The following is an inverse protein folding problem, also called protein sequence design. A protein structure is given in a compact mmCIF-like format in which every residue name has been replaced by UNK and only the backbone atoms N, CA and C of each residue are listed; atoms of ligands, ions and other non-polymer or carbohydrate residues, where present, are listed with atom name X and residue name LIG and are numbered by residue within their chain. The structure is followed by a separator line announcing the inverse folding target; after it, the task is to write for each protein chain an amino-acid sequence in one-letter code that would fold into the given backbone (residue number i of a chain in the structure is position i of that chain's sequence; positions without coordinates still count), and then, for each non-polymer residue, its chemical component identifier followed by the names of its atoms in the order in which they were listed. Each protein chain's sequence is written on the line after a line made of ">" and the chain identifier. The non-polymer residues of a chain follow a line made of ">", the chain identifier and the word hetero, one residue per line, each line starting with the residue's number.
data_IF_005908144170
#
_entry.id   IF_005908144170
#
_cell.length_a   1.000
_cell.length_b   1.000
_cell.length_c   1.000
_cell.angle_alpha   90.00
_cell.angle_beta   90.00
_cell.angle_gamma   90.00
#
_symmetry.space_group_name_H-M   'P 1'
#
loop_
_entity.id
_entity.type
_entity.pdbx_description
1 polymer ?
#
# COMPACT_ATOMS: atom_id res chain seq x y z
N UNK A 1 40.28 -11.74 13.95
CA UNK A 1 39.43 -11.32 12.38
C UNK A 1 38.86 -9.50 12.44
N UNK A 2 40.00 -9.25 11.83
CA UNK A 2 39.55 -7.58 11.81
C UNK A 2 37.95 -6.93 11.88
N UNK A 3 37.58 -6.43 12.88
CA UNK A 3 36.28 -5.29 13.75
C UNK A 3 35.34 -4.79 12.22
N UNK A 4 36.56 -4.32 11.05
CA UNK A 4 35.95 -3.50 9.96
C UNK A 4 35.20 -4.50 9.23
N UNK A 5 35.35 -5.73 9.04
CA UNK A 5 34.86 -6.51 7.91
C UNK A 5 33.48 -6.75 8.30
N UNK A 6 33.05 -6.81 9.59
CA UNK A 6 31.83 -6.67 10.89
C UNK A 6 31.16 -5.86 10.15
N UNK A 7 31.50 -4.42 10.68
CA UNK A 7 30.90 -3.00 10.12
C UNK A 7 30.39 -2.98 8.47
N UNK A 8 31.64 -3.20 7.72
CA UNK A 8 30.89 -3.66 6.14
C UNK A 8 29.90 -4.18 5.91
N UNK A 9 30.02 -5.24 6.45
CA UNK A 9 28.74 -5.94 6.29
C UNK A 9 27.40 -5.91 7.20
N UNK A 10 27.49 -5.16 8.09
CA UNK A 10 26.50 -4.34 8.80
C UNK A 10 26.05 -3.21 7.79
N UNK A 11 26.69 -2.29 7.29
CA UNK A 11 26.33 -1.15 6.00
C UNK A 11 25.55 -2.05 4.66
N UNK A 12 26.25 -2.60 4.50
CA UNK A 12 25.91 -3.86 3.44
C UNK A 12 24.44 -3.74 3.74
N UNK A 13 24.03 -5.15 5.04
CA UNK A 13 23.15 -5.27 5.08
C UNK A 13 21.91 -4.42 5.18
N UNK A 14 22.70 -3.28 6.35
CA UNK A 14 21.56 -2.28 6.03
C UNK A 14 21.10 -1.55 4.99
N UNK A 15 21.66 -1.16 3.55
CA UNK A 15 21.40 -1.13 2.57
C UNK A 15 20.82 -1.81 1.57
N UNK A 16 20.78 -3.34 1.62
CA UNK A 16 20.25 -4.27 1.17
C UNK A 16 18.77 -4.23 1.75
N UNK A 17 18.69 -4.08 3.13
CA UNK A 17 17.22 -3.88 3.95
C UNK A 17 16.38 -2.50 3.01
N UNK A 18 17.16 -1.62 3.16
CA UNK A 18 16.62 0.20 3.05
C UNK A 18 16.26 -0.03 1.18
N UNK A 19 17.50 -0.83 0.35
CA UNK A 19 16.69 -1.02 -0.85
C UNK A 19 15.56 -1.76 -1.38
N UNK A 20 15.33 -2.90 -0.08
CA UNK A 20 14.40 -3.85 -0.36
C UNK A 20 12.81 -3.10 -0.23
N UNK A 21 12.50 -1.87 0.98
CA UNK A 21 11.78 -1.56 1.88
C UNK A 21 11.23 -0.27 0.94
N UNK A 22 12.53 0.88 0.37
CA UNK A 22 12.48 1.94 0.00
C UNK A 22 11.29 1.87 -1.11
N UNK A 23 11.08 0.62 -2.10
CA UNK A 23 9.87 0.65 -3.21
C UNK A 23 8.79 0.84 -2.17
N UNK A 24 8.54 -0.22 -1.32
CA UNK A 24 7.25 -0.88 -0.36
C UNK A 24 6.39 0.89 0.08
N UNK A 25 7.72 1.62 0.52
CA UNK A 25 6.92 2.56 1.30
C UNK A 25 6.75 3.78 0.11
N UNK A 26 6.93 3.82 -1.12
CA UNK A 26 6.94 4.55 -2.06
C UNK A 26 5.88 4.50 -2.73
N UNK A 27 5.39 2.81 -2.94
CA UNK A 27 4.01 2.61 -3.02
C UNK A 27 3.18 3.45 -2.43
N UNK A 28 3.08 3.11 -1.03
CA UNK A 28 1.88 3.93 -0.35
C UNK A 28 1.72 5.24 -0.52
N UNK A 29 3.19 6.24 -0.84
CA UNK A 29 2.78 7.57 -1.03
C UNK A 29 2.28 7.82 -2.64
N UNK A 30 2.35 6.80 -3.72
CA UNK A 30 1.60 6.94 -4.90
C UNK A 30 0.16 6.59 -4.40
N UNK A 31 -0.68 6.03 -3.78
CA UNK A 31 -2.04 6.02 -3.34
C UNK A 31 -2.32 7.37 -2.98
N UNK A 32 -1.94 7.88 -2.27
CA UNK A 32 -2.27 9.16 -1.54
C UNK A 32 -2.83 9.99 -2.62
N UNK A 33 -1.76 10.72 -3.69
CA UNK A 33 -1.76 10.97 -4.89
C UNK A 33 -2.68 10.83 -5.49
N UNK A 34 -2.99 9.95 -6.03
CA UNK A 34 -3.96 9.01 -6.88
C UNK A 34 -5.70 9.58 -6.03
N UNK A 35 -5.30 9.17 -4.81
CA UNK A 35 -6.85 9.33 -4.37
C UNK A 35 -7.22 11.03 -4.26
N UNK A 36 -6.17 11.86 -4.03
CA UNK A 36 -6.93 13.34 -4.00
C UNK A 36 -6.76 13.80 -5.33
N UNK A 37 -6.47 12.90 -6.68
CA UNK A 37 -6.89 13.54 -7.73
C UNK A 37 -7.92 12.75 -8.40
N UNK A 38 -8.79 11.86 -7.62
CA UNK A 38 -10.07 10.88 -7.89
C UNK A 38 -11.01 11.80 -7.30
N UNK A 39 -10.48 12.49 -5.97
CA UNK A 39 -12.02 13.29 -4.74
C UNK A 39 -12.15 14.24 -5.67
N UNK A 40 -10.79 15.14 -6.36
CA UNK A 40 -11.34 16.73 -7.41
C UNK A 40 -12.50 16.24 -8.59
N UNK A 41 -12.38 14.64 -9.13
CA UNK A 41 -13.27 14.39 -9.98
C UNK A 41 -14.65 14.07 -9.53
N UNK A 42 -14.74 13.41 -8.39
CA UNK A 42 -16.05 13.11 -7.58
C UNK A 42 -16.72 15.07 -7.61
N UNK A 43 -15.74 15.47 -6.96
CA UNK A 43 -16.71 17.07 -6.98
C UNK A 43 -17.41 17.12 -8.07
N UNK A 44 -16.37 17.15 -9.22
CA UNK A 44 -16.63 17.40 -10.25
C UNK A 44 -18.11 16.86 -10.52
N UNK A 45 -18.31 15.66 -10.96
CA UNK A 45 -19.76 15.17 -11.00
C UNK A 45 -20.34 14.75 -10.48
N UNK A 46 -20.42 15.65 -8.69
CA UNK A 46 -21.74 16.15 -8.52
C UNK A 46 -22.11 17.74 -8.94
N UNK A 47 -21.15 18.26 -9.19
CA UNK A 47 -21.58 19.84 -10.22
C UNK A 47 -21.87 19.40 -11.65
N UNK A 48 -21.73 18.27 -12.24
CA UNK A 48 -22.62 18.11 -13.45
C UNK A 48 -24.43 17.64 -13.04
N UNK A 49 -24.13 16.67 -11.90
CA UNK A 49 -25.49 16.09 -11.42
C UNK A 49 -26.21 17.29 -10.87
N UNK A 50 -25.55 18.43 -10.56
CA UNK A 50 -26.67 19.83 -10.15
C UNK A 50 -26.55 20.19 -11.23
N UNK A 51 -26.46 20.52 -12.16
CA UNK A 51 -26.39 20.79 -13.77
C UNK A 51 -27.52 20.57 -14.38
N UNK A 52 -27.23 19.46 -14.39
CA UNK A 52 -27.96 18.54 -15.55
C UNK A 52 -29.61 18.41 -14.67
N UNK A 53 -29.90 18.75 -13.26
CA UNK A 53 -31.18 18.38 -12.54
C UNK A 53 -31.49 19.71 -12.17
N UNK A 54 -30.66 20.81 -12.89
CA UNK A 54 -31.15 21.92 -13.19
C UNK A 54 -31.48 22.40 -14.32
N UNK A 55 -31.16 22.14 -15.21
CA UNK A 55 -31.29 22.02 -16.66
C UNK A 55 -32.95 20.91 -16.82
N UNK A 56 -33.13 20.17 -15.53
CA UNK A 56 -34.27 19.03 -16.35
C UNK A 56 -33.72 17.92 -16.83
N UNK A 57 -32.90 17.57 -17.38
CA UNK A 57 -32.75 16.21 -17.83
C UNK A 57 -32.98 15.24 -17.48
N UNK A 58 -32.85 14.95 -15.93
CA UNK A 58 -33.24 13.90 -14.90
C UNK A 58 -34.07 14.55 -13.93
N UNK A 59 -34.88 13.61 -13.63
CA UNK A 59 -35.95 13.35 -12.22
C UNK A 59 -34.57 13.64 -11.08
N UNK A 60 -35.78 14.67 -9.97
CA UNK A 60 -35.09 14.84 -8.79
C UNK A 60 -34.72 13.18 -7.86
N UNK A 61 -35.72 12.29 -8.09
CA UNK A 61 -35.15 10.89 -7.16
C UNK A 61 -33.94 10.66 -8.01
N UNK A 62 -33.72 10.91 -9.03
CA UNK A 62 -32.63 10.38 -10.11
C UNK A 62 -31.29 10.84 -9.58
N UNK A 63 -31.49 12.28 -10.00
CA UNK A 63 -30.67 13.18 -9.29
C UNK A 63 -29.86 12.91 -7.56
N UNK A 64 -30.86 13.00 -6.65
CA UNK A 64 -30.72 12.60 -5.36
C UNK A 64 -30.12 11.72 -5.00
N UNK A 65 -30.17 10.01 -6.04
CA UNK A 65 -29.68 8.89 -5.84
C UNK A 65 -28.42 8.68 -6.48
N UNK A 66 -28.43 9.93 -7.31
CA UNK A 66 -26.32 9.44 -8.06
C UNK A 66 -25.74 10.43 -7.16
N UNK A 67 -26.57 11.56 -6.12
CA UNK A 67 -25.54 12.23 -4.92
C UNK A 67 -25.07 11.53 -4.20
N UNK A 68 -25.87 10.81 -3.51
CA UNK A 68 -25.66 9.75 -2.62
C UNK A 68 -25.04 8.98 -3.22
N UNK A 69 -24.75 7.90 -4.31
CA UNK A 69 -23.83 7.26 -4.57
C UNK A 69 -22.19 7.79 -5.00
N UNK A 70 -22.66 8.53 -5.87
CA UNK A 70 -21.04 9.22 -5.71
C UNK A 70 -20.73 9.89 -4.36
N UNK A 71 -20.86 10.28 -3.31
CA UNK A 71 -20.66 10.62 -1.73
C UNK A 71 -20.36 9.24 -1.08
N UNK A 72 -20.93 8.45 -1.80
CA UNK A 72 -20.25 7.07 -0.85
C UNK A 72 -19.16 6.35 -1.33
N UNK A 73 -19.26 6.79 -2.83
CA UNK A 73 -17.78 6.54 -3.27
C UNK A 73 -16.44 6.71 -2.84
N UNK A 74 -16.87 8.53 -2.40
CA UNK A 74 -15.92 9.81 -2.43
C UNK A 74 -15.73 9.05 -0.54
N UNK A 75 -16.08 8.76 0.25
CA UNK A 75 -15.92 7.93 1.36
C UNK A 75 -15.11 7.03 1.32
N UNK A 76 -15.52 5.92 0.42
CA UNK A 76 -15.01 4.71 0.30
C UNK A 76 -13.23 4.89 -0.29
N UNK A 77 -13.09 6.56 -0.98
CA UNK A 77 -11.45 6.36 -1.35
C UNK A 77 -11.06 7.31 -0.29
N UNK A 78 -11.72 8.44 0.62
CA UNK A 78 -11.57 8.97 2.02
C UNK A 78 -10.72 8.29 3.19
N UNK A 79 -11.51 6.56 2.90
CA UNK A 79 -11.13 5.89 4.00
C UNK A 79 -10.26 4.42 3.58
N UNK A 80 -10.06 5.11 1.89
CA UNK A 80 -8.67 3.96 1.66
C UNK A 80 -7.56 4.84 2.34
N UNK A 81 -7.70 5.91 2.45
CA UNK A 81 -6.08 6.86 3.07
C UNK A 81 -5.93 6.50 4.62
N UNK A 82 -6.29 5.35 5.52
CA UNK A 82 -6.05 5.06 6.87
C UNK A 82 -5.78 3.48 6.97
N UNK A 83 -5.98 2.92 5.34
CA UNK A 83 -5.75 1.08 6.25
C UNK A 83 -4.72 1.00 4.71
N UNK A 84 -3.44 1.40 5.08
CA UNK A 84 -2.53 0.34 5.08
C UNK A 84 -2.50 -0.74 5.58
N UNK A 85 -3.54 -1.44 5.94
CA UNK A 85 -3.59 -2.92 6.51
C UNK A 85 -4.92 -3.68 5.88
N UNK A 86 -5.37 -3.04 4.67
CA UNK A 86 -6.23 -4.05 3.43
C UNK A 86 -5.43 -4.14 2.68
N UNK A 87 -4.01 -4.45 2.31
CA UNK A 87 -4.13 -5.34 1.23
C UNK A 87 -4.65 -6.85 0.96
N UNK A 88 -5.65 -5.92 0.53
CA UNK A 88 -6.52 -7.55 -0.58
C UNK A 88 -5.64 -8.31 -0.62
N UNK A 89 -5.23 -9.78 0.18
CA UNK A 89 -5.12 -10.35 -0.39
C UNK A 89 -6.16 -11.27 -1.21
N UNK A 90 -5.73 -10.92 -2.54
CA UNK A 90 -6.46 -12.58 -3.43
C UNK A 90 -5.76 -13.17 -3.67
N UNK A 91 -6.16 -14.71 -2.91
CA UNK A 91 -5.68 -15.61 -2.48
C UNK A 91 -4.49 -15.79 -3.94
N UNK A 92 -3.75 -15.65 -4.68
CA UNK A 92 -2.83 -16.56 -5.14
C UNK A 92 -2.00 -17.46 -4.96
N UNK A 93 -2.83 -18.49 -3.97
CA UNK A 93 -2.40 -20.21 -3.87
C UNK A 93 -0.60 -20.07 -4.02
N UNK A 94 0.15 -19.81 -2.92
CA UNK A 94 1.15 -20.24 -2.56
C UNK A 94 1.47 -20.50 -1.53
N UNK A 95 1.13 -21.13 -0.21
CA UNK A 95 1.55 -20.91 0.85
C UNK A 95 3.12 -21.39 1.32
N UNK A 96 4.01 -22.19 0.23
CA UNK A 96 5.14 -22.05 0.73
C UNK A 96 6.15 -21.04 0.32
N UNK A 97 5.89 -20.23 -0.63
CA UNK A 97 7.10 -19.01 -0.75
C UNK A 97 7.46 -18.05 -0.20
N UNK A 98 6.24 -18.08 1.20
CA UNK A 98 6.67 -16.69 2.35
C UNK A 98 7.38 -17.45 3.37
N UNK A 99 7.44 -19.21 3.15
CA UNK A 99 7.60 -19.52 5.04
C UNK A 99 8.85 -19.94 3.74
N UNK A 100 8.95 -20.55 2.86
CA UNK A 100 10.55 -20.39 2.11
C UNK A 100 11.41 -19.76 2.29
N UNK A 101 11.07 -18.22 2.39
CA UNK A 101 11.74 -16.65 2.75
C UNK A 101 11.93 -16.82 3.60
N UNK A 102 10.82 -17.25 4.57
CA UNK A 102 11.77 -17.13 6.40
C UNK A 102 12.30 -17.99 6.43
N UNK A 103 12.22 -19.04 6.52
CA UNK A 103 12.94 -20.04 6.67
C UNK A 103 14.66 -19.75 6.01
N UNK A 104 14.42 -19.54 5.03
CA UNK A 104 16.00 -18.90 4.36
C UNK A 104 16.84 -17.66 4.51
N UNK A 105 15.91 -16.82 5.43
CA UNK A 105 16.15 -15.48 5.96
C UNK A 105 16.90 -16.32 7.29
N UNK A 106 15.92 -17.27 8.29
CA UNK A 106 16.06 -17.89 9.56
C UNK A 106 17.82 -18.76 10.09
N UNK A 107 17.78 -19.33 8.17
CA UNK A 107 19.26 -20.47 7.80
C UNK A 107 20.71 -19.40 7.75
N UNK A 108 20.28 -17.80 6.91
CA UNK A 108 21.10 -17.15 6.83
C UNK A 108 21.54 -16.52 8.04
N UNK A 109 20.53 -16.61 9.17
CA UNK A 109 21.13 -16.31 10.65
C UNK A 109 21.33 -17.12 11.46
N UNK A 110 21.11 -18.37 11.47
CA UNK A 110 21.31 -18.89 12.04
C UNK A 110 22.69 -19.27 11.86
N UNK A 111 23.48 -19.65 11.15
CA UNK A 111 24.63 -20.11 10.63
C UNK A 111 25.84 -19.19 11.39
N UNK A 112 25.70 -17.92 11.33
CA UNK A 112 27.11 -16.96 11.79
C UNK A 112 26.84 -17.10 13.64
N UNK A 113 25.60 -18.14 14.30
CA UNK A 113 25.35 -17.84 15.68
C UNK A 113 26.14 -19.52 16.13
N UNK A 114 26.38 -20.36 14.88
CA UNK A 114 26.52 -21.72 15.49
C UNK A 114 28.71 -21.11 15.56
N UNK A 115 29.28 -20.46 15.25
CA UNK A 115 30.40 -20.44 15.11
C UNK A 115 30.82 -19.74 16.60
N UNK A 116 29.71 -18.60 16.70
CA UNK A 116 30.28 -18.41 18.42
C UNK A 116 29.97 -19.19 19.90
N UNK A 117 29.75 -20.59 19.08
CA UNK A 117 29.69 -21.57 20.21
C UNK A 117 30.55 -22.59 20.35
N UNK A 118 31.41 -22.46 19.50
CA UNK A 118 33.18 -23.18 19.41
C UNK A 118 34.49 -22.24 19.58
N UNK A 119 34.21 -20.76 19.72
CA UNK A 119 35.10 -20.05 20.56
C UNK A 119 35.37 -19.41 21.30
#
# INVERSE_FOLDING_TARGET
>A
MPITFWIIAAFMSLGAVALTLFPLLRRQGAGQRRDAHALQVYRAQLAEVAADHARGLISAENATAAEIEIKRRMLAVADAAPDADQAQVEPASAPGALRRWGLAALLLFLMPGAAFAIY
#
